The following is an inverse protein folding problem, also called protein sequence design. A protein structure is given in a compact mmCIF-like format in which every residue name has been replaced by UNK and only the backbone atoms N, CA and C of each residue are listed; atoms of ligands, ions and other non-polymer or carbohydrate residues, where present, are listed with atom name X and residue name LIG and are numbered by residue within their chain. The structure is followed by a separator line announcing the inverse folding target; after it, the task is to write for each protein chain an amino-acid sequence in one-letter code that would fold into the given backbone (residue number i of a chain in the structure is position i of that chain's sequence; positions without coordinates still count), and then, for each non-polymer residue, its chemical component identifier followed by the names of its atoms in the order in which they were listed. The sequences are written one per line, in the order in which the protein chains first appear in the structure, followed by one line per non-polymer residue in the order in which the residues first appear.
data_IF_341255226911
#
_entry.id   IF_341255226911
#
_cell.length_a   1.000
_cell.length_b   1.000
_cell.length_c   1.000
_cell.angle_alpha   90.00
_cell.angle_beta   90.00
_cell.angle_gamma   90.00
#
_symmetry.space_group_name_H-M   'P 1'
#
loop_
_entity.id
_entity.type
_entity.pdbx_description
1 polymer ?
#
# COMPACT_ATOMS: atom_id res chain seq x y z
N UNK A 1 11.70 2.79 -12.84
CA UNK A 1 10.32 2.07 -13.09
C UNK A 1 9.89 0.59 -12.73
N UNK A 2 9.00 0.41 -11.58
CA UNK A 2 8.74 -0.84 -11.08
C UNK A 2 8.51 -2.34 -12.14
N UNK A 3 8.68 -2.83 -12.51
CA UNK A 3 8.62 -4.08 -13.38
C UNK A 3 8.35 -5.39 -12.71
N UNK A 4 7.27 -6.12 -12.92
CA UNK A 4 6.80 -7.45 -12.52
C UNK A 4 6.63 -7.99 -13.48
N UNK A 5 7.40 -9.68 -14.00
CA UNK A 5 7.56 -10.24 -14.79
C UNK A 5 7.13 -11.27 -14.24
N UNK A 6 6.33 -12.49 -15.24
CA UNK A 6 5.63 -13.64 -15.38
C UNK A 6 5.58 -14.10 -13.80
N UNK A 7 5.23 -13.47 -12.51
CA UNK A 7 4.82 -13.29 -11.23
C UNK A 7 4.15 -15.10 -11.13
N UNK A 8 4.11 -15.54 -10.20
CA UNK A 8 3.40 -16.79 -9.91
C UNK A 8 3.73 -16.91 -8.41
N UNK A 9 2.48 -17.29 -8.02
CA UNK A 9 2.29 -18.13 -6.63
C UNK A 9 1.02 -18.76 -6.78
N UNK A 10 1.69 -20.63 -5.81
CA UNK A 10 0.51 -21.07 -5.89
C UNK A 10 0.34 -21.46 -4.46
N UNK A 11 -1.01 -22.42 -3.66
CA UNK A 11 -1.08 -22.21 -2.58
C UNK A 11 -1.41 -23.67 -3.00
N UNK A 12 -0.75 -25.05 -2.43
CA UNK A 12 -1.12 -26.41 -2.68
C UNK A 12 -1.66 -26.06 -4.14
N UNK A 13 -2.72 -26.68 -4.63
CA UNK A 13 -3.04 -26.79 -6.22
C UNK A 13 -3.55 -25.78 -6.65
N UNK A 14 -4.01 -24.34 -5.60
CA UNK A 14 -4.99 -23.33 -6.23
C UNK A 14 -3.44 -22.40 -6.78
N UNK A 15 -3.38 -21.68 -7.65
CA UNK A 15 -2.78 -20.63 -8.29
C UNK A 15 -3.33 -19.39 -8.51
N UNK A 16 -2.82 -18.78 -7.03
CA UNK A 16 -3.13 -17.75 -6.55
C UNK A 16 -2.82 -16.10 -8.05
N UNK A 17 -1.83 -16.01 -8.06
CA UNK A 17 -0.95 -15.24 -8.98
C UNK A 17 -0.77 -15.98 -10.30
N UNK A 18 -1.13 -16.13 -11.23
CA UNK A 18 -0.88 -17.11 -12.90
C UNK A 18 -0.10 -16.14 -13.74
N UNK A 19 1.12 -16.16 -13.43
CA UNK A 19 2.13 -15.61 -14.60
C UNK A 19 1.98 -14.11 -14.83
N UNK A 20 1.94 -12.80 -13.62
CA UNK A 20 1.64 -11.64 -14.13
C UNK A 20 2.64 -10.56 -13.92
N UNK A 21 2.38 -9.82 -15.26
CA UNK A 21 3.14 -9.36 -16.17
C UNK A 21 2.83 -7.58 -16.14
N UNK A 22 3.50 -6.87 -15.45
CA UNK A 22 3.01 -5.21 -15.67
C UNK A 22 4.25 -4.22 -15.14
N UNK A 23 3.90 -2.67 -15.79
CA UNK A 23 5.02 -2.00 -15.50
C UNK A 23 4.24 -0.74 -14.77
N UNK A 24 4.76 -0.34 -13.48
CA UNK A 24 4.27 0.93 -13.02
C UNK A 24 4.92 1.92 -13.17
N UNK A 25 4.45 3.20 -13.19
CA UNK A 25 5.30 4.70 -12.76
C UNK A 25 5.42 5.25 -11.83
N UNK A 26 6.69 5.33 -11.35
CA UNK A 26 6.71 6.70 -10.00
C UNK A 26 5.75 8.01 -10.33
N UNK A 27 5.48 7.96 -8.84
CA UNK A 27 4.29 9.34 -8.53
C UNK A 27 3.16 9.23 -8.65
N UNK A 28 2.53 8.12 -9.60
CA UNK A 28 0.91 7.60 -9.61
C UNK A 28 0.66 6.72 -9.25
N UNK A 29 -0.33 6.75 -8.60
CA UNK A 29 -1.36 5.91 -7.72
C UNK A 29 -1.76 4.65 -8.63
N UNK A 30 -1.48 3.81 -8.85
CA UNK A 30 -2.16 2.35 -9.32
C UNK A 30 -3.00 1.73 -8.92
N UNK A 31 -4.24 1.62 -8.81
CA UNK A 31 -5.40 0.91 -8.75
C UNK A 31 -5.91 -0.63 -8.67
N UNK A 32 -5.47 -1.08 -7.46
CA UNK A 32 -5.91 -2.98 -8.40
C UNK A 32 -7.33 -3.53 -7.92
N UNK A 33 -8.31 -3.77 -8.51
CA UNK A 33 -9.18 -4.15 -8.89
C UNK A 33 -9.46 -5.80 -9.15
N UNK A 34 -10.40 -5.73 -8.32
CA UNK A 34 -10.77 -7.25 -8.56
C UNK A 34 -12.13 -8.15 -7.91
N UNK A 35 -12.62 -9.18 -7.75
CA UNK A 35 -13.60 -9.93 -6.88
C UNK A 35 -12.69 -10.19 -5.86
N UNK A 36 -12.85 -10.78 -4.35
CA UNK A 36 -12.71 -11.69 -3.53
C UNK A 36 -12.00 -12.97 -4.08
N UNK A 37 -10.61 -12.95 -3.78
CA UNK A 37 -10.07 -14.44 -4.46
C UNK A 37 -9.35 -14.03 -5.84
N UNK A 38 -9.36 -13.24 -6.01
CA UNK A 38 -9.01 -12.57 -7.74
C UNK A 38 -7.10 -12.37 -7.33
N UNK A 39 -6.82 -12.77 -6.06
CA UNK A 39 -5.44 -12.83 -5.93
C UNK A 39 -4.40 -11.58 -5.24
N UNK A 40 -5.50 -10.52 -5.58
CA UNK A 40 -4.66 -9.17 -4.90
C UNK A 40 -4.27 -9.42 -3.76
N UNK A 41 -4.08 -9.66 -2.94
CA UNK A 41 -3.81 -9.27 -1.33
C UNK A 41 -2.39 -10.32 -1.29
N UNK A 42 -2.44 -11.71 -2.42
CA UNK A 42 -1.41 -12.55 -2.78
C UNK A 42 -0.12 -11.22 -3.75
N UNK A 43 -0.97 -10.75 -4.87
CA UNK A 43 -0.02 -9.74 -5.21
C UNK A 43 0.85 -9.32 -4.23
N UNK A 44 0.25 -8.12 -3.49
CA UNK A 44 0.35 -7.19 -2.70
C UNK A 44 1.72 -7.71 -1.69
N UNK A 45 1.10 -8.75 -1.21
CA UNK A 45 2.62 -9.98 -0.14
C UNK A 45 3.35 -10.23 -0.81
N UNK A 46 3.65 -10.33 -2.26
CA UNK A 46 4.59 -10.61 -3.11
C UNK A 46 5.58 -9.78 -2.82
N UNK A 47 4.97 -8.59 -3.65
CA UNK A 47 5.98 -7.61 -3.61
C UNK A 47 6.13 -6.57 -2.49
N UNK A 48 5.32 -6.83 -0.90
CA UNK A 48 6.53 -6.67 0.13
C UNK A 48 7.25 -7.50 0.66
N UNK A 49 7.72 -8.64 0.20
CA UNK A 49 8.32 -10.08 0.61
C UNK A 49 7.60 -11.08 1.61
N UNK A 50 6.14 -10.35 1.75
CA UNK A 50 6.30 -11.28 2.84
C UNK A 50 5.76 -12.79 2.47
N UNK A 51 5.87 -12.71 1.06
CA UNK A 51 5.66 -14.06 0.28
C UNK A 51 6.39 -13.98 -0.63
N UNK A 52 6.91 -15.26 -0.65
CA UNK A 52 7.90 -15.79 -1.74
C UNK A 52 7.10 -16.01 -2.76
N UNK A 53 7.14 -15.32 -4.44
CA UNK A 53 6.96 -16.46 -5.30
C UNK A 53 7.54 -17.33 -5.75
N UNK A 54 6.40 -18.52 -6.35
CA UNK A 54 6.93 -19.52 -6.94
C UNK A 54 7.65 -19.46 -8.09
N UNK A 55 7.82 -18.70 -9.34
CA UNK A 55 8.13 -18.17 -10.50
C UNK A 55 7.91 -16.43 -10.68
N UNK A 56 8.93 -16.25 -11.62
CA UNK A 56 8.92 -14.26 -12.16
C UNK A 56 9.87 -13.56 -11.50
N UNK A 57 9.82 -12.54 -11.87
CA UNK A 57 10.62 -11.14 -11.11
C UNK A 57 10.04 -10.33 -10.89
N UNK A 58 10.62 -9.16 -10.00
CA UNK A 58 10.24 -7.73 -9.31
C UNK A 58 11.17 -7.25 -9.56
N UNK A 59 11.70 -5.90 -10.22
CA UNK A 59 12.34 -5.22 -10.25
C UNK A 59 12.32 -3.41 -9.61
N UNK A 60 12.81 -3.05 -9.30
CA UNK A 60 12.89 -1.18 -9.63
C UNK A 60 14.04 -0.90 -10.12
N UNK A 61 13.77 -0.09 -10.90
CA UNK A 61 15.02 0.70 -11.42
C UNK A 61 15.96 -0.49 -12.16
N UNK A 62 15.59 -1.19 -12.15
CA UNK A 62 16.71 -2.64 -13.08
C UNK A 62 17.48 -3.31 -12.34
N UNK A 63 16.74 -3.29 -10.52
CA UNK A 63 17.85 -3.85 -9.61
C UNK A 63 16.42 -4.69 -8.67
N UNK A 64 16.44 -6.09 -8.16
CA UNK A 64 15.78 -6.85 -7.97
C UNK A 64 15.30 -6.08 -6.29
N UNK A 65 13.88 -5.61 -6.70
CA UNK A 65 12.90 -5.21 -4.93
C UNK A 65 13.42 -5.98 -4.14
N UNK A 66 13.80 -5.09 -2.90
CA UNK A 66 13.96 -5.97 -1.62
C UNK A 66 12.45 -5.56 -0.68
N UNK A 67 12.63 -6.31 0.48
CA UNK A 67 11.51 -6.50 1.29
C UNK A 67 11.69 -4.95 1.97
N UNK A 68 12.51 -4.26 1.97
CA UNK A 68 12.90 -3.26 3.44
C UNK A 68 12.13 -1.68 2.33
N UNK A 69 12.12 -2.13 0.70
CA UNK A 69 11.94 -1.18 0.18
C UNK A 69 10.20 -1.35 -0.53
N UNK A 70 9.84 -1.80 0.09
CA UNK A 70 8.31 -2.13 0.07
C UNK A 70 7.23 -1.95 1.58
N UNK A 71 6.81 -0.73 1.73
CA UNK A 71 5.67 -0.62 2.80
C UNK A 71 4.19 -1.06 2.56
N UNK A 72 3.74 -1.68 3.44
CA UNK A 72 2.49 -2.63 3.18
C UNK A 72 1.58 -1.60 4.29
N UNK A 73 0.80 -0.68 4.01
CA UNK A 73 -0.48 -0.34 4.56
C UNK A 73 -1.45 -1.33 4.75
N UNK A 74 -1.78 -2.30 5.87
CA UNK A 74 -2.72 -2.87 6.02
C UNK A 74 -4.35 -1.90 6.23
N UNK A 75 -5.29 -2.99 5.81
CA UNK A 75 -6.81 -2.15 6.80
C UNK A 75 -6.61 -1.95 8.65
N UNK A 76 -7.57 -1.05 8.43
CA UNK A 76 -7.83 -0.25 9.93
C UNK A 76 -5.80 0.32 10.68
N UNK A 77 -5.13 0.08 9.46
CA UNK A 77 -3.74 0.82 10.23
C UNK A 77 -2.76 -0.26 10.86
N UNK A 78 -3.37 -1.38 11.20
CA UNK A 78 -2.85 -2.55 12.08
C UNK A 78 -1.65 -1.84 13.24
N UNK A 79 -2.12 -0.48 13.97
CA UNK A 79 -1.49 0.09 14.59
C UNK A 79 -1.51 -0.94 16.06
N UNK A 80 -0.55 -0.76 16.65
CA UNK A 80 0.06 -0.72 18.26
C UNK A 80 -1.22 -0.33 18.75
N UNK A 81 -1.94 -0.39 19.83
CA UNK A 81 -2.77 -0.27 20.87
C UNK A 81 -1.65 0.01 22.15
N UNK A 82 -2.48 1.17 22.77
CA UNK A 82 -1.25 1.71 23.97
C UNK A 82 -0.48 2.93 23.87
N UNK A 83 0.25 2.77 22.11
CA UNK A 83 0.82 3.87 22.14
C UNK A 83 0.73 5.04 21.45
N UNK A 84 0.90 5.96 21.31
CA UNK A 84 0.47 6.98 20.76
C UNK A 84 0.76 7.32 19.15
N UNK A 85 0.17 8.09 18.51
CA UNK A 85 0.61 8.23 16.83
C UNK A 85 2.04 8.11 16.77
N UNK A 86 2.63 9.28 17.27
CA UNK A 86 4.23 9.21 16.54
C UNK A 86 4.59 8.31 17.18
N UNK A 87 5.03 7.46 18.21
CA UNK A 87 5.07 6.15 18.87
C UNK A 87 4.78 4.88 17.61
N UNK A 88 3.85 5.03 17.67
CA UNK A 88 3.41 4.12 15.54
C UNK A 88 3.91 4.36 14.82
N UNK A 89 4.07 5.52 14.40
CA UNK A 89 5.13 6.12 13.18
C UNK A 89 6.74 5.78 13.25
N UNK A 90 6.91 5.58 14.37
CA UNK A 90 8.34 5.47 15.04
C UNK A 90 8.59 3.95 14.74
N UNK A 91 7.65 2.57 14.77
CA UNK A 91 7.85 1.85 14.89
C UNK A 91 7.83 1.11 13.50
N UNK A 92 7.85 2.18 11.71
CA UNK A 92 7.91 2.16 10.82
C UNK A 92 9.71 2.18 10.26
N UNK A 93 10.66 2.52 11.47
CA UNK A 93 11.50 2.90 11.49
C UNK A 93 12.68 1.49 11.51
N UNK A 94 11.69 0.96 12.14
CA UNK A 94 12.55 -0.75 12.98
C UNK A 94 13.04 -1.61 11.88
N UNK A 95 12.29 -1.42 10.46
CA UNK A 95 13.35 -2.32 9.79
C UNK A 95 14.34 -1.66 9.28
N UNK A 96 15.20 -0.42 9.61
CA UNK A 96 16.13 -0.58 8.96
C UNK A 96 17.16 -0.11 9.94
N UNK A 97 16.80 -0.27 11.44
CA UNK A 97 17.77 -0.49 12.74
C UNK A 97 18.10 -1.09 13.40
N UNK A 98 19.41 -1.41 13.85
CA UNK A 98 19.95 -2.72 14.33
C UNK A 98 18.94 -2.78 15.61
N UNK A 99 18.73 -4.45 15.50
CA UNK A 99 17.64 -5.24 16.28
C UNK A 99 17.69 -4.84 18.11
N UNK A 100 19.07 -4.42 18.16
CA UNK A 100 19.34 -3.96 19.39
C UNK A 100 18.42 -2.38 20.22
N UNK A 101 18.48 -2.06 19.05
CA UNK A 101 17.99 -0.79 19.11
C UNK A 101 16.00 -0.58 19.42
N UNK A 102 15.85 -1.50 18.47
CA UNK A 102 14.29 -2.29 19.26
C UNK A 102 14.18 -2.38 20.42
N UNK A 103 14.88 -3.30 20.80
CA UNK A 103 15.10 -3.72 22.16
C UNK A 103 14.61 -3.09 23.18
N UNK A 104 15.65 -1.84 23.07
CA UNK A 104 15.49 -0.76 24.04
C UNK A 104 14.83 0.32 23.97
N UNK A 105 13.65 0.27 22.96
CA UNK A 105 13.03 1.45 22.11
C UNK A 105 13.26 2.52 22.26
N UNK A 106 14.48 2.97 22.08
CA UNK A 106 15.51 4.00 21.26
C UNK A 106 15.33 4.55 20.22
N UNK A 107 14.64 5.78 19.67
CA UNK A 107 14.80 6.60 18.68
C UNK A 107 15.29 7.63 18.92
N UNK A 108 16.37 8.13 17.76
CA UNK A 108 17.21 9.46 17.92
C UNK A 108 16.35 10.25 17.59
N UNK A 109 16.21 11.56 18.12
CA UNK A 109 15.55 12.86 18.32
C UNK A 109 15.29 13.45 16.55
N UNK A 110 16.02 12.48 15.98
CA UNK A 110 16.08 13.30 14.30
C UNK A 110 14.85 12.25 13.94
N UNK A 111 14.83 11.13 14.34
CA UNK A 111 13.83 9.94 13.81
C UNK A 111 12.29 10.63 14.30
N UNK A 112 12.46 11.01 15.60
CA UNK A 112 10.96 11.30 16.17
C UNK A 112 11.00 12.91 15.62
N UNK A 113 11.81 14.05 14.96
CA UNK A 113 11.44 14.91 14.07
C UNK A 113 10.83 14.37 12.72
N UNK A 114 11.06 13.63 12.04
CA UNK A 114 10.59 12.66 11.01
C UNK A 114 9.19 12.32 11.00
N UNK A 115 9.43 11.21 11.95
CA UNK A 115 7.80 10.85 12.53
C UNK A 115 6.85 11.78 12.65
N UNK A 116 7.29 12.96 13.06
CA UNK A 116 6.49 14.30 13.21
C UNK A 116 5.77 14.52 12.17
N UNK A 117 6.65 15.12 10.95
CA UNK A 117 6.45 15.28 10.02
C UNK A 117 5.79 14.78 9.07
N UNK A 118 6.31 13.06 9.33
CA UNK A 118 5.44 11.95 8.45
C UNK A 118 3.76 12.71 9.01
N UNK A 119 3.17 12.55 10.37
CA UNK A 119 2.32 13.10 10.35
C UNK A 119 1.63 13.76 9.73
N UNK A 120 2.27 15.33 10.04
CA UNK A 120 1.85 16.73 9.34
C UNK A 120 1.68 15.95 7.76
N UNK A 121 2.10 15.14 7.04
CA UNK A 121 2.46 15.22 5.32
C UNK A 121 1.01 14.26 5.19
N UNK A 122 0.30 13.66 6.34
CA UNK A 122 -0.85 12.78 6.52
C UNK A 122 -1.67 13.64 7.22
N UNK A 123 -1.95 14.70 7.46
CA UNK A 123 -2.58 15.69 7.74
C UNK A 123 -3.37 15.64 8.87
N UNK A 124 -2.09 15.05 10.07
CA UNK A 124 -2.37 14.83 11.32
C UNK A 124 -1.55 15.74 12.38
N UNK A 125 -1.37 16.95 11.97
CA UNK A 125 -0.56 17.81 12.53
C UNK A 125 -1.25 18.28 14.17
N UNK A 126 -0.10 18.15 14.68
CA UNK A 126 -0.68 18.15 16.80
C UNK A 126 -1.00 17.27 17.10
N UNK A 127 -0.98 15.94 16.27
CA UNK A 127 -2.03 14.41 17.15
C UNK A 127 -0.94 13.80 17.41
N UNK A 128 0.64 13.85 17.19
CA UNK A 128 1.60 12.86 17.80
C UNK A 128 1.76 12.34 19.04
N UNK A 129 0.98 13.44 20.04
CA UNK A 129 1.09 12.47 21.50
C UNK A 129 -0.38 11.72 22.01
N UNK A 130 -1.28 11.84 21.06
CA UNK A 130 -2.48 11.11 20.88
C UNK A 130 -2.44 9.44 21.19
N UNK A 131 -3.01 8.76 21.82
CA UNK A 131 -3.04 7.71 21.76
C UNK A 131 -3.99 6.98 20.52
N UNK A 132 -3.79 6.23 20.17
CA UNK A 132 -4.33 5.72 18.66
C UNK A 132 -6.03 5.32 18.45
N UNK A 133 -5.85 4.89 19.74
CA UNK A 133 -7.95 4.06 20.33
C UNK A 133 -8.24 5.52 20.48
N UNK A 134 -7.47 7.04 20.44
CA UNK A 134 -8.54 8.12 20.90
C UNK A 134 -8.63 8.57 19.08
N UNK A 135 -8.18 7.85 18.40
CA UNK A 135 -8.30 8.84 17.06
C UNK A 135 -9.63 8.07 16.59
N UNK A 136 -10.12 9.01 14.99
CA UNK A 136 -11.06 8.17 14.47
C UNK A 136 -10.42 7.24 13.27
N UNK A 137 -11.55 6.31 12.97
CA UNK A 137 -10.59 5.15 11.98
C UNK A 137 -9.83 5.81 10.58
N UNK A 138 -10.04 6.97 10.27
CA UNK A 138 -9.43 7.76 8.95
C UNK A 138 -8.56 8.15 9.47
N UNK A 139 -8.28 8.69 10.54
CA UNK A 139 -6.86 9.29 11.69
C UNK A 139 -6.26 7.92 11.54
N UNK A 140 -6.38 6.76 12.22
CA UNK A 140 -5.70 5.77 12.25
C UNK A 140 -5.49 5.45 11.56
N UNK A 141 -5.88 5.18 9.90
CA UNK A 141 -5.36 4.85 8.95
C UNK A 141 -4.37 5.88 8.48
N UNK A 142 -4.99 6.80 8.55
CA UNK A 142 -3.73 8.11 8.25
C UNK A 142 -2.51 7.67 8.62
N UNK A 143 -2.32 7.71 10.02
CA UNK A 143 -1.41 7.34 11.04
C UNK A 143 -0.65 5.90 10.13
N UNK A 144 -1.40 4.72 10.06
CA UNK A 144 -0.74 3.72 9.12
C UNK A 144 0.11 3.85 7.94
N UNK A 145 -0.35 4.79 7.10
CA UNK A 145 0.37 5.75 5.86
C UNK A 145 1.73 6.46 6.06
N UNK A 146 1.85 6.98 7.25
CA UNK A 146 2.54 8.09 8.16
C UNK A 146 3.83 6.82 8.71
N UNK A 147 3.25 5.75 8.96
CA UNK A 147 3.91 4.81 9.46
C UNK A 147 4.91 4.07 8.68
N UNK A 148 3.97 3.92 7.54
CA UNK A 148 4.47 3.25 5.94
C UNK A 148 5.77 4.20 5.26
N UNK A 149 5.19 5.33 5.22
CA UNK A 149 6.49 6.75 4.84
C UNK A 149 7.57 6.86 5.83
N UNK A 150 7.72 6.36 6.93
CA UNK A 150 8.88 6.20 7.61
C UNK A 150 9.60 5.76 7.57
N UNK A 151 9.40 4.30 7.04
CA UNK A 151 10.28 3.07 6.41
C UNK A 151 11.17 3.84 5.10
N UNK A 152 10.69 5.21 4.20
CA UNK A 152 11.28 5.70 3.57
C UNK A 152 11.26 4.53 2.07
N UNK A 153 10.14 4.18 1.72
CA UNK A 153 10.21 3.18 1.15
C UNK A 153 10.20 3.32 -0.67
N UNK A 154 10.52 2.47 -1.31
CA UNK A 154 10.75 2.61 -2.86
C UNK A 154 9.15 2.20 -3.64
N UNK A 155 8.55 1.61 -2.68
CA UNK A 155 6.95 0.98 -3.14
C UNK A 155 5.85 0.80 -1.84
N UNK A 156 5.18 1.67 -2.36
CA UNK A 156 4.44 1.49 -0.95
C UNK A 156 2.62 1.12 -1.80
N UNK A 157 2.31 0.42 -0.65
CA UNK A 157 1.29 -0.90 -1.05
C UNK A 157 -0.08 -0.38 -0.09
N UNK A 158 -1.47 -1.03 -0.68
CA UNK A 158 -2.28 -0.45 0.95
C UNK A 158 -3.15 -1.61 0.41
N UNK A 159 -3.10 -2.87 0.98
CA UNK A 159 -4.49 -3.83 0.88
C UNK A 159 -5.76 -3.16 1.59
N UNK A 160 -6.64 -3.18 0.90
CA UNK A 160 -8.09 -2.69 0.82
C UNK A 160 -8.47 -1.06 1.97
N UNK A 161 -7.51 -0.08 2.29
CA UNK A 161 -7.40 0.68 3.26
C UNK A 161 -8.18 1.43 3.66
N UNK A 162 -8.96 1.47 3.00
CA UNK A 162 -10.73 1.94 3.29
C UNK A 162 -12.09 1.56 3.34
N UNK A 163 -11.79 -0.05 3.77
CA UNK A 163 -12.74 -0.77 3.47
C UNK A 163 -14.16 -1.10 4.72
N UNK A 164 -13.18 -0.39 5.68
CA UNK A 164 -14.65 -0.19 6.87
C UNK A 164 -14.24 1.39 7.32
N UNK A 165 -14.17 2.26 6.38
CA UNK A 165 -14.28 3.31 6.22
C UNK A 165 -15.64 3.77 5.25
N UNK A 166 -16.58 5.03 6.36
CA UNK A 166 -17.64 5.89 5.14
C UNK A 166 -17.12 6.05 3.83
N UNK A 167 -17.71 6.21 2.90
CA UNK A 167 -16.86 7.05 1.37
C UNK A 167 -16.28 7.91 1.73
N UNK A 168 -16.66 9.17 2.43
CA UNK A 168 -16.50 10.39 2.35
C UNK A 168 -14.85 10.39 3.02
N UNK A 169 -14.83 9.60 4.05
CA UNK A 169 -13.71 9.53 4.65
C UNK A 169 -13.11 8.67 4.16
N UNK A 170 -13.35 7.23 3.05
CA UNK A 170 -12.06 6.88 2.24
C UNK A 170 -11.82 7.49 1.04
N UNK A 171 -12.63 8.56 0.34
CA UNK A 171 -11.57 9.28 -0.45
C UNK A 171 -10.67 10.33 -0.22
N UNK A 172 -11.13 10.25 1.34
CA UNK A 172 -9.92 11.41 1.86
C UNK A 172 -8.71 10.61 2.33
N UNK A 173 -8.75 9.38 2.76
CA UNK A 173 -7.60 8.60 2.69
C UNK A 173 -7.07 8.35 1.44
N UNK A 174 -7.62 8.33 0.44
CA UNK A 174 -7.19 7.56 -1.00
C UNK A 174 -6.52 8.97 -1.08
N UNK A 175 -6.71 10.07 -1.02
CA UNK A 175 -6.41 11.75 -1.51
C UNK A 175 -5.09 11.47 -0.79
N UNK A 176 -5.06 11.17 0.51
CA UNK A 176 -3.54 11.83 1.17
C UNK A 176 -2.83 10.10 0.75
N UNK A 177 -3.32 9.25 0.37
CA UNK A 177 -2.33 8.36 -0.28
C UNK A 177 -2.02 8.60 -1.67
N UNK A 178 -2.89 9.18 -2.45
CA UNK A 178 -1.92 9.61 -3.55
C UNK A 178 -1.13 10.74 -3.81
N UNK A 179 -1.67 11.89 -2.72
CA UNK A 179 -0.40 12.61 -2.64
C UNK A 179 0.71 12.21 -2.20
N UNK A 180 0.78 11.09 -1.20
CA UNK A 180 2.17 10.98 -0.46
C UNK A 180 3.01 10.19 -1.63
N UNK A 181 2.12 9.60 -2.73
CA UNK A 181 3.03 8.77 -3.76
C UNK A 181 3.37 9.61 -4.62
N UNK A 182 2.91 10.65 -4.85
CA UNK A 182 3.38 12.00 -5.91
C UNK A 182 4.54 12.51 -5.04
N UNK A 183 4.21 13.31 -3.52
CA UNK A 183 5.50 13.74 -3.10
C UNK A 183 6.76 13.20 -3.00
N UNK A 184 6.48 11.96 -2.67
CA UNK A 184 7.56 11.10 -2.26
C UNK A 184 7.85 10.58 -3.26
N UNK A 185 7.75 10.25 -4.97
CA UNK A 185 8.00 9.87 -6.36
C UNK A 185 8.50 8.15 -5.72
N UNK A 186 7.06 7.68 -4.94
CA UNK A 186 7.20 6.12 -5.18
C UNK A 186 6.56 5.41 -6.02
N UNK A 187 6.23 4.31 -6.09
CA UNK A 187 5.54 3.30 -6.69
C UNK A 187 3.86 3.08 -6.11
N UNK A 188 3.00 3.41 -6.39
CA UNK A 188 1.89 3.56 -5.36
C UNK A 188 0.89 2.35 -6.03
N UNK A 189 0.43 1.46 -4.86
CA UNK A 189 -0.36 0.33 -5.31
C UNK A 189 -1.51 0.29 -4.70
N UNK A 190 -2.78 0.59 -4.90
CA UNK A 190 -3.77 0.20 -3.73
C UNK A 190 -5.07 -0.80 -3.98
N UNK A 191 -5.08 -2.41 -3.32
CA UNK A 191 -6.43 -2.68 -3.42
C UNK A 191 -7.40 -1.95 -3.18
N UNK A 192 -8.74 -2.10 -4.56
CA UNK A 192 -9.97 -1.97 -3.89
C UNK A 192 -10.86 -2.67 -4.46
N UNK A 193 -12.23 -2.83 -3.03
CA UNK A 193 -13.25 -3.30 -3.72
C UNK A 193 -14.72 -2.82 -4.65
N UNK A 194 -14.16 -0.92 -3.98
CA UNK A 194 -14.83 -0.06 -4.65
C UNK A 194 -14.86 0.76 -5.49
N UNK A 195 -13.95 0.28 -6.98
CA UNK A 195 -13.20 1.10 -7.82
C UNK A 195 -13.61 2.94 -7.64
N UNK A 196 -14.90 3.43 -7.83
CA UNK A 196 -15.38 4.17 -7.80
C UNK A 196 -15.01 5.60 -6.30
N UNK A 197 -14.23 4.88 -5.06
CA UNK A 197 -13.92 5.28 -4.62
C UNK A 197 -12.37 6.40 -5.01
N UNK A 198 -11.73 5.90 -6.07
CA UNK A 198 -10.54 6.48 -6.75
C UNK A 198 -10.18 6.91 -7.91
N UNK A 199 -12.12 7.18 -8.54
CA UNK A 199 -11.98 7.58 -9.72
C UNK A 199 -11.17 9.18 -9.59
N UNK A 200 -11.03 9.82 -8.62
CA UNK A 200 -9.98 11.24 -8.74
C UNK A 200 -9.21 11.50 -8.34
N UNK A 201 -8.15 9.93 -7.99
CA UNK A 201 -6.95 9.94 -7.43
C UNK A 201 -6.43 8.51 -8.76
N UNK A 202 -7.12 7.98 -9.14
CA UNK A 202 -6.38 6.78 -9.86
C UNK A 202 -5.71 7.16 -11.30
N UNK A 203 -4.44 7.36 -11.27
CA UNK A 203 -3.56 7.49 -12.42
C UNK A 203 -3.25 5.81 -13.13
N UNK A 204 -4.01 4.75 -12.65
CA UNK A 204 -3.37 3.52 -13.51
C UNK A 204 -4.58 2.30 -13.21
N UNK A 205 -5.01 1.72 -13.56
CA UNK A 205 -5.96 0.40 -13.31
C UNK A 205 -5.49 -0.72 -13.67
N UNK A 206 -5.03 -1.84 -12.49
CA UNK A 206 -5.01 -3.16 -12.72
C UNK A 206 -6.27 -3.62 -12.11
N UNK A 207 -6.91 -4.92 -13.08
CA UNK A 207 -7.83 -5.68 -13.30
C UNK A 207 -7.54 -7.08 -12.94
N UNK A 208 -7.50 -7.86 -11.64
CA UNK A 208 -7.27 -9.54 -11.49
C UNK A 208 -8.75 -10.01 -11.85
N UNK A 209 -8.91 -10.95 -12.23
CA UNK A 209 -9.80 -12.19 -12.13
C UNK A 209 -9.13 -13.34 -12.42
N UNK A 210 -9.42 -14.56 -11.41
CA UNK A 210 -8.74 -15.66 -11.83
C UNK A 210 -6.89 -16.04 -11.55
N UNK A 211 -6.14 -14.90 -10.74
CA UNK A 211 -5.12 -14.91 -10.54
C UNK A 211 -4.26 -14.00 -11.48
N UNK A 212 -4.79 -13.74 -12.29
CA UNK A 212 -4.63 -12.97 -13.68
C UNK A 212 -4.64 -11.90 -13.82
N UNK A 213 -3.89 -11.37 -14.84
CA UNK A 213 -4.32 -9.37 -14.79
C UNK A 213 -5.22 -9.66 -16.45
N UNK A 214 -6.60 -8.93 -16.20
CA UNK A 214 -7.36 -8.57 -17.36
C UNK A 214 -7.79 -7.41 -18.15
N UNK A 215 -6.97 -6.38 -16.85
CA UNK A 215 -6.98 -5.15 -17.50
C UNK A 215 -5.75 -4.25 -17.24
N UNK A 216 -5.25 -3.72 -18.02
CA UNK A 216 -3.62 -2.89 -17.29
C UNK A 216 -3.97 -1.90 -18.23
N UNK A 217 -4.13 -0.39 -17.54
CA UNK A 217 -4.76 0.91 -18.44
C UNK A 217 -4.75 2.15 -17.87
N UNK A 218 -3.96 3.27 -18.13
CA UNK A 218 -3.81 4.35 -17.58
C UNK A 218 -5.62 5.14 -17.12
N UNK A 219 -6.10 5.34 -16.07
CA UNK A 219 -6.87 5.81 -15.53
C UNK A 219 -8.08 6.43 -16.69
N UNK A 220 -7.66 7.31 -17.43
CA UNK A 220 -8.14 8.16 -18.50
C UNK A 220 -8.36 7.50 -19.78
N UNK A 221 -8.05 6.07 -19.83
CA UNK A 221 -8.51 5.35 -20.98
C UNK A 221 -10.04 3.81 -20.36
N UNK A 222 -9.73 4.17 -18.96
CA UNK A 222 -11.06 3.07 -18.38
C UNK A 222 -12.25 3.82 -18.15
N UNK A 223 -13.08 3.10 -18.66
CA UNK A 223 -14.74 3.09 -18.53
C UNK A 223 -15.19 2.40 -17.85
N UNK A 224 -16.31 2.46 -17.26
CA UNK A 224 -17.47 1.67 -16.61
C UNK A 224 -17.22 0.19 -17.04
N UNK A 225 -17.25 0.12 -18.49
CA UNK A 225 -17.81 -1.28 -19.15
C UNK A 225 -16.35 -2.26 -18.31
N UNK A 226 -15.12 -1.24 -18.26
CA UNK A 226 -13.95 -2.23 -18.49
C UNK A 226 -13.89 -2.70 -17.03
N UNK A 227 -14.28 -1.98 -16.18
CA UNK A 227 -14.62 -2.27 -14.76
C UNK A 227 -15.55 -3.40 -14.37
N UNK A 228 -16.25 -3.02 -14.90
CA UNK A 228 -17.40 -4.20 -14.93
C UNK A 228 -16.70 -5.42 -15.65
N UNK A 229 -16.32 -5.25 -16.39
CA UNK A 229 -15.46 -6.46 -17.42
C UNK A 229 -15.16 -7.23 -16.37
N UNK A 230 -14.21 -6.49 -15.32
CA UNK A 230 -13.01 -7.25 -14.34
C UNK A 230 -13.82 -8.21 -13.38
N UNK A 231 -15.10 -7.46 -13.02
CA UNK A 231 -15.90 -8.31 -12.36
C UNK A 231 -16.48 -9.21 -12.55
N UNK A 232 -16.97 -9.55 -13.90
CA UNK A 232 -17.70 -10.35 -14.29
C UNK A 232 -17.22 -11.56 -15.20
N UNK A 233 -15.86 -11.70 -15.16
CA UNK A 233 -15.07 -12.31 -15.69
C UNK A 233 -14.20 -13.97 -14.67
N UNK A 234 -14.90 -13.23 -13.16
CA UNK A 234 -14.50 -14.26 -12.01
C UNK A 234 -15.58 -14.54 -11.52
#
# INVERSE_FOLDING_TARGET
MLDIEGLTRHYGTETAVDGLSTRLARGELTVLIGRSGAGKTTLLRCLNGLEQPDAGTINVDDAPLAATDAALVFQAGALVDGKSAVENVLDGALSREPAWRELIGWHSPDEKRVAIERLHDVGLAGYADRPVEALSGGQQQRVGIARALQQQPDVLLADEPVASLDPETGRSVLAVLARAVSEHDLFGLVSLHQPGLADTVAGHYLGMADGRLVLDRPAAEVDSDDIEGVYANG
#
